data_IF_944115608908
#
_entry.id   IF_944115608908
#
_cell.length_a   1.000
_cell.length_b   1.000
_cell.length_c   1.000
_cell.angle_alpha   90.00
_cell.angle_beta   90.00
_cell.angle_gamma   90.00
#
_symmetry.space_group_name_H-M   'P 1'
#
loop_
_entity.id
_entity.type
_entity.pdbx_description
1 polymer ?
#
# COMPACT_ATOMS: atom_id res chain seq x y z
N UNK A 1 1.42 -35.31 0.68
CA UNK A 1 -0.29 -34.89 -0.12
C UNK A 1 -0.77 -34.54 1.51
N UNK A 2 -0.79 -35.52 2.48
CA UNK A 2 -1.97 -34.71 3.54
C UNK A 2 -1.56 -33.78 4.76
N UNK A 3 -0.87 -33.32 4.21
CA UNK A 3 0.31 -31.61 5.23
C UNK A 3 0.00 -30.38 4.50
N UNK A 4 -0.83 -30.74 3.16
CA UNK A 4 -1.26 -29.29 2.40
C UNK A 4 -2.83 -29.79 2.28
N UNK A 5 -3.43 -30.79 2.73
CA UNK A 5 -5.03 -30.84 3.03
C UNK A 5 -5.44 -30.53 4.01
N UNK A 6 -4.50 -30.70 5.07
CA UNK A 6 -4.75 -30.30 6.07
C UNK A 6 -4.89 -28.77 6.70
N UNK A 7 -3.72 -28.41 5.66
CA UNK A 7 -3.46 -26.98 5.57
C UNK A 7 -4.77 -26.00 4.80
N UNK A 8 -5.22 -27.21 3.75
CA UNK A 8 -6.62 -26.21 2.97
C UNK A 8 -7.46 -26.36 3.90
N UNK A 9 -7.59 -27.40 4.89
CA UNK A 9 -9.05 -27.44 5.32
C UNK A 9 -9.27 -26.50 6.78
N UNK A 10 -7.71 -26.13 6.98
CA UNK A 10 -7.97 -24.63 8.13
C UNK A 10 -8.02 -23.35 7.45
N UNK A 11 -7.35 -23.70 6.05
CA UNK A 11 -8.05 -21.74 5.49
C UNK A 11 -9.50 -21.90 5.23
N UNK A 12 -10.25 -23.05 4.36
CA UNK A 12 -11.41 -23.16 4.12
C UNK A 12 -12.06 -23.03 5.67
N UNK A 13 -11.61 -23.47 6.78
CA UNK A 13 -12.83 -23.11 8.22
C UNK A 13 -12.78 -21.81 7.93
N UNK A 14 -11.57 -20.83 8.21
CA UNK A 14 -11.84 -19.39 8.03
C UNK A 14 -12.06 -18.47 7.31
N UNK A 15 -13.09 -19.11 6.39
CA UNK A 15 -13.83 -18.65 5.23
C UNK A 15 -14.44 -17.45 5.79
N UNK A 16 -14.76 -17.03 7.02
CA UNK A 16 -15.68 -16.39 7.82
C UNK A 16 -15.44 -14.86 8.32
N UNK A 17 -14.08 -15.48 8.58
CA UNK A 17 -13.03 -14.42 8.98
C UNK A 17 -12.42 -13.67 7.90
N UNK A 18 -12.28 -14.08 6.75
CA UNK A 18 -12.34 -13.53 5.35
C UNK A 18 -13.07 -12.40 4.95
N UNK A 19 -14.90 -13.11 5.28
CA UNK A 19 -16.05 -12.57 4.97
C UNK A 19 -15.96 -11.27 5.92
N UNK A 20 -15.84 -11.29 7.13
CA UNK A 20 -15.81 -10.43 8.49
C UNK A 20 -14.99 -8.92 7.79
N UNK A 21 -13.09 -9.88 7.46
CA UNK A 21 -12.36 -8.27 6.93
C UNK A 21 -12.59 -8.01 6.45
N UNK A 22 -13.19 -8.22 4.94
CA UNK A 22 -13.88 -7.97 3.77
C UNK A 22 -15.19 -6.79 4.11
N UNK A 23 -16.04 -6.77 4.76
CA UNK A 23 -17.45 -6.13 5.55
C UNK A 23 -16.48 -4.90 6.16
N UNK A 24 -15.36 -5.05 6.94
CA UNK A 24 -14.56 -3.85 8.02
C UNK A 24 -14.13 -3.06 6.62
N UNK A 25 -13.29 -4.13 5.99
CA UNK A 25 -12.60 -2.88 4.51
C UNK A 25 -13.87 -2.03 4.12
N UNK A 26 -15.48 -2.39 3.73
CA UNK A 26 -16.06 -1.66 2.90
C UNK A 26 -15.99 -0.77 4.06
N UNK A 27 -16.67 -0.91 5.33
CA UNK A 27 -16.78 -0.02 6.11
C UNK A 27 -16.15 1.01 5.94
N UNK A 28 -14.98 0.81 6.38
CA UNK A 28 -13.86 1.24 6.41
C UNK A 28 -13.60 2.33 5.26
N UNK A 29 -13.66 2.13 4.08
CA UNK A 29 -13.71 2.83 2.49
C UNK A 29 -14.97 3.93 2.89
N UNK A 30 -16.30 3.67 3.33
CA UNK A 30 -17.47 4.30 3.74
C UNK A 30 -16.92 5.92 4.33
N UNK A 31 -16.36 5.00 5.84
CA UNK A 31 -16.01 6.21 6.49
C UNK A 31 -14.71 6.83 6.19
N UNK A 32 -13.98 6.61 5.60
CA UNK A 32 -12.93 7.39 3.99
C UNK A 32 -13.56 8.64 3.40
N UNK A 33 -14.93 8.36 3.16
CA UNK A 33 -15.51 9.72 2.28
C UNK A 33 -16.38 9.76 3.65
N UNK A 34 -16.99 9.97 4.31
CA UNK A 34 -17.88 10.17 5.33
C UNK A 34 -17.20 11.52 6.11
N UNK A 35 -15.89 10.90 6.49
CA UNK A 35 -15.18 11.69 7.52
C UNK A 35 -13.41 12.08 6.88
N UNK A 36 -13.26 12.69 5.70
CA UNK A 36 -12.39 13.27 4.93
C UNK A 36 -11.19 13.58 5.58
N UNK A 37 -11.14 14.59 6.83
CA UNK A 37 -10.33 14.87 7.67
C UNK A 37 -9.82 13.88 8.63
N UNK A 38 -10.58 13.18 9.57
CA UNK A 38 -10.13 12.16 9.80
C UNK A 38 -9.66 11.41 9.71
N UNK A 39 -10.14 10.43 8.78
CA UNK A 39 -9.19 9.59 7.94
C UNK A 39 -7.87 9.94 7.49
N UNK A 40 -8.02 11.34 6.77
CA UNK A 40 -6.26 11.80 6.32
C UNK A 40 -5.28 12.15 7.26
N UNK A 41 -5.97 12.23 8.79
CA UNK A 41 -4.58 12.69 10.03
C UNK A 41 -4.86 10.90 10.50
N UNK A 42 -5.82 9.76 10.32
CA UNK A 42 -5.23 9.05 10.00
C UNK A 42 -4.13 8.14 9.69
N UNK A 43 -4.49 8.21 8.44
CA UNK A 43 -2.96 7.96 7.65
C UNK A 43 -2.25 9.01 7.86
N UNK A 44 -2.05 10.05 8.12
CA UNK A 44 -0.79 11.22 8.91
C UNK A 44 -0.20 10.28 9.92
N UNK A 45 -0.76 10.33 11.08
CA UNK A 45 -0.11 8.81 11.95
C UNK A 45 0.65 7.60 10.97
N UNK A 46 -0.66 7.23 10.85
CA UNK A 46 0.02 5.51 10.25
C UNK A 46 1.38 6.19 9.60
N UNK A 47 1.41 6.46 8.54
CA UNK A 47 3.05 6.90 8.00
C UNK A 47 3.74 7.73 9.06
N UNK A 48 3.27 8.71 9.74
CA UNK A 48 4.45 9.14 10.97
C UNK A 48 5.17 7.83 12.01
N UNK A 49 4.16 6.91 12.10
CA UNK A 49 4.64 5.54 12.85
C UNK A 49 5.82 4.09 11.90
N UNK A 50 4.84 4.23 10.62
CA UNK A 50 5.98 4.07 9.91
C UNK A 50 7.31 3.95 9.22
N UNK A 51 7.23 5.30 8.97
CA UNK A 51 8.38 6.31 8.77
C UNK A 51 9.61 5.76 10.07
N UNK A 52 8.97 6.05 11.54
CA UNK A 52 9.91 5.75 12.40
C UNK A 52 10.39 4.85 13.07
N UNK A 53 9.28 3.52 12.65
CA UNK A 53 9.90 1.94 12.61
C UNK A 53 11.00 1.35 11.25
N UNK A 54 10.49 2.05 10.59
CA UNK A 54 11.39 1.99 9.11
C UNK A 54 12.78 2.86 10.01
N UNK A 55 12.58 3.84 10.32
CA UNK A 55 14.13 4.78 10.81
C UNK A 55 14.85 3.63 11.87
N UNK A 56 14.08 3.12 12.68
CA UNK A 56 14.65 2.17 14.06
C UNK A 56 15.11 1.04 13.37
N UNK A 57 14.33 0.12 12.32
CA UNK A 57 14.78 -0.61 12.15
C UNK A 57 15.89 -0.50 10.67
N UNK A 58 15.91 0.25 9.76
CA UNK A 58 17.65 0.83 9.43
C UNK A 58 18.87 1.23 10.17
N UNK A 59 18.32 1.66 11.54
CA UNK A 59 19.39 2.21 12.39
C UNK A 59 19.98 1.04 13.34
N UNK A 60 19.10 -0.37 13.35
CA UNK A 60 19.23 -1.43 14.02
C UNK A 60 19.97 -2.52 13.00
N UNK A 61 19.82 -2.73 11.67
CA UNK A 61 20.14 -3.34 10.36
C UNK A 61 21.54 -2.58 10.20
N UNK A 62 21.48 -1.25 10.09
CA UNK A 62 23.26 -0.95 9.63
C UNK A 62 23.92 -1.80 11.26
N UNK A 63 23.93 -1.61 12.30
CA UNK A 63 24.32 -1.29 13.74
C UNK A 63 25.16 -2.54 13.43
N UNK A 64 24.05 -3.75 13.18
CA UNK A 64 24.57 -5.01 13.09
C UNK A 64 25.00 -5.79 12.03
N UNK A 65 25.11 -4.75 11.02
CA UNK A 65 25.54 -5.50 9.81
C UNK A 65 26.80 -4.27 9.04
N UNK A 66 27.42 -3.47 10.36
CA UNK A 66 28.37 -2.95 10.24
C UNK A 66 29.79 -3.31 9.44
N UNK A 67 29.58 -4.49 9.20
CA UNK A 67 31.33 -5.38 9.17
C UNK A 67 31.15 -5.49 7.52
N UNK A 68 30.02 -5.55 7.11
CA UNK A 68 29.49 -6.22 5.68
C UNK A 68 28.85 -5.43 4.93
N UNK A 69 28.68 -4.47 5.86
CA UNK A 69 28.12 -2.77 4.76
C UNK A 69 29.22 -1.67 3.89
N UNK A 70 29.43 -2.07 2.87
CA UNK A 70 30.00 -1.02 2.30
C UNK A 70 28.95 0.72 2.42
N UNK A 71 29.43 1.71 2.95
CA UNK A 71 28.73 2.70 3.19
C UNK A 71 27.50 2.85 4.39
N UNK A 72 28.21 1.60 5.23
CA UNK A 72 27.43 1.74 6.64
C UNK A 72 26.99 2.85 7.46
N UNK A 73 27.68 4.08 7.37
CA UNK A 73 27.91 5.44 8.11
C UNK A 73 26.50 6.08 7.37
N UNK A 74 26.59 5.66 6.11
CA UNK A 74 25.36 6.69 5.34
C UNK A 74 24.00 5.82 5.22
N UNK A 75 23.91 4.94 5.84
CA UNK A 75 22.89 4.10 5.93
C UNK A 75 22.33 4.28 7.44
N UNK A 76 23.33 4.34 8.47
CA UNK A 76 22.73 5.01 9.54
C UNK A 76 22.77 5.96 10.01
N UNK A 77 23.29 7.31 9.43
CA UNK A 77 23.03 8.37 9.55
C UNK A 77 21.29 8.52 8.63
N UNK A 78 21.07 7.94 7.40
CA UNK A 78 19.54 8.10 6.48
C UNK A 78 18.81 7.53 7.96
N UNK A 79 19.20 6.14 8.45
CA UNK A 79 17.83 6.12 9.40
C UNK A 79 17.61 6.71 10.93
N UNK A 80 19.18 7.44 11.23
CA UNK A 80 18.88 8.59 12.02
C UNK A 80 17.78 9.15 11.79
N UNK A 81 17.96 10.01 11.23
CA UNK A 81 16.88 11.37 9.78
C UNK A 81 15.58 10.60 9.87
N UNK A 82 15.72 9.55 9.60
CA UNK A 82 13.69 8.63 9.30
C UNK A 82 13.44 8.84 10.69
N UNK A 83 14.62 7.95 11.58
CA UNK A 83 13.46 8.01 13.03
C UNK A 83 13.11 9.36 13.76
N UNK A 84 14.15 10.23 13.77
CA UNK A 84 13.88 12.10 13.92
C UNK A 84 12.71 12.68 13.59
N UNK A 85 12.66 12.38 12.19
CA UNK A 85 11.51 12.83 11.20
C UNK A 85 9.76 11.72 11.73
N UNK A 86 10.00 10.74 12.17
CA UNK A 86 8.95 10.06 12.14
C UNK A 86 8.95 10.58 13.63
N UNK A 87 9.64 10.70 14.60
CA UNK A 87 9.21 11.11 15.85
C UNK A 87 8.47 12.80 15.65
N UNK A 88 9.27 13.21 15.04
CA UNK A 88 9.09 14.80 14.88
C UNK A 88 7.22 14.47 14.47
N UNK A 89 6.57 14.18 13.31
CA UNK A 89 5.57 13.25 12.78
C UNK A 89 4.33 13.30 13.88
N UNK A 90 4.97 12.00 14.40
CA UNK A 90 3.87 11.62 15.26
C UNK A 90 3.72 13.18 16.67
N UNK A 91 4.77 13.78 16.57
CA UNK A 91 4.47 14.82 17.98
C UNK A 91 3.41 15.77 17.68
N UNK A 92 3.00 16.23 16.14
CA UNK A 92 2.15 17.21 15.84
C UNK A 92 1.44 16.29 14.30
N UNK A 93 0.23 15.78 14.73
CA UNK A 93 -0.85 15.31 13.68
C UNK A 93 -0.77 16.14 12.57
N UNK A 94 -0.74 17.79 12.62
CA UNK A 94 -1.02 18.64 11.88
C UNK A 94 0.28 18.51 11.04
N UNK A 95 1.61 18.71 11.35
CA UNK A 95 2.76 18.37 10.73
C UNK A 95 2.73 17.23 10.17
N UNK A 96 1.94 16.03 9.99
CA UNK A 96 2.37 15.08 9.51
C UNK A 96 1.32 14.40 8.62
N UNK A 97 0.38 15.73 8.66
CA UNK A 97 -0.68 15.88 7.90
C UNK A 97 -0.53 16.79 6.91
N UNK A 98 0.24 17.80 6.97
CA UNK A 98 0.62 18.67 5.91
C UNK A 98 1.97 17.84 4.95
N UNK A 99 3.06 17.41 5.98
CA UNK A 99 4.47 16.85 5.19
C UNK A 99 3.62 15.24 4.25
N UNK A 100 2.55 14.40 4.11
CA UNK A 100 2.00 13.63 3.96
C UNK A 100 2.01 13.95 1.86
N UNK A 101 1.12 15.33 1.50
CA UNK A 101 1.01 15.27 0.02
C UNK A 101 2.77 15.58 -1.08
N UNK A 102 3.46 16.05 -0.45
CA UNK A 102 4.76 16.11 -0.58
C UNK A 102 5.28 14.86 -0.55
N UNK A 103 5.17 13.72 0.20
CA UNK A 103 5.84 12.32 -0.08
C UNK A 103 5.17 12.02 -1.48
N UNK A 104 3.90 11.74 -1.48
CA UNK A 104 2.68 11.65 -2.63
C UNK A 104 3.44 12.09 -3.73
N UNK A 105 3.39 13.62 -3.57
CA UNK A 105 3.73 14.02 -4.95
C UNK A 105 5.25 13.84 -5.18
N UNK A 106 6.34 13.90 -4.33
CA UNK A 106 7.53 13.21 -5.02
C UNK A 106 7.46 11.80 -5.45
N UNK A 107 6.26 10.93 -5.05
CA UNK A 107 6.19 9.38 -5.33
C UNK A 107 5.62 9.58 -6.82
N UNK A 108 4.40 10.29 -6.81
CA UNK A 108 3.75 10.71 -7.97
C UNK A 108 4.80 10.64 -9.47
N UNK A 109 5.88 11.71 -9.12
CA UNK A 109 7.02 12.83 -10.20
C UNK A 109 7.89 11.40 -10.48
N UNK A 110 7.95 10.22 -9.27
CA UNK A 110 9.19 9.76 -9.97
C UNK A 110 8.67 8.56 -10.30
N UNK A 111 6.83 7.90 -10.22
CA UNK A 111 6.55 7.18 -10.93
C UNK A 111 6.11 7.63 -12.34
N UNK A 112 5.78 8.93 -12.90
CA UNK A 112 5.81 9.41 -14.09
C UNK A 112 7.46 9.63 -14.73
N UNK A 113 8.19 9.93 -14.12
CA UNK A 113 9.56 9.20 -14.60
C UNK A 113 10.15 8.23 -15.32
N UNK A 114 9.50 6.65 -14.15
CA UNK A 114 9.69 5.70 -14.69
C UNK A 114 8.55 5.09 -15.98
N UNK A 115 7.38 5.71 -15.42
CA UNK A 115 6.37 5.36 -16.96
C UNK A 115 7.06 6.01 -18.04
N UNK A 116 7.65 6.77 -18.42
CA UNK A 116 8.08 7.82 -19.37
C UNK A 116 9.22 6.96 -20.08
N UNK A 117 10.29 6.37 -19.03
CA UNK A 117 11.67 5.25 -19.36
C UNK A 117 11.26 3.77 -19.64
N UNK A 118 9.96 3.68 -18.96
CA UNK A 118 9.41 2.19 -19.60
C UNK A 118 8.74 2.19 -20.96
N UNK A 119 7.87 3.00 -21.16
CA UNK A 119 7.57 3.84 -22.45
C UNK A 119 8.21 4.15 -23.74
N UNK A 120 9.37 4.84 -23.00
CA UNK A 120 10.67 4.49 -24.14
C UNK A 120 11.33 3.64 -24.73
N UNK A 121 11.44 2.62 -23.49
CA UNK A 121 12.39 1.48 -24.41
C UNK A 121 11.11 0.61 -24.54
N UNK A 122 9.75 0.51 -24.92
CA UNK A 122 9.17 -0.11 -25.03
C UNK A 122 8.68 0.04 -26.74
N UNK A 123 8.64 2.12 -26.98
CA UNK A 123 8.69 2.21 -28.16
C UNK A 123 10.01 1.40 -28.91
N UNK A 124 10.95 1.44 -28.12
CA UNK A 124 12.95 0.56 -28.63
C UNK A 124 12.45 -0.91 -29.58
N UNK A 125 11.02 -1.41 -28.50
CA UNK A 125 11.18 -2.73 -28.72
C UNK A 125 9.78 -2.99 -29.76
N UNK A 126 9.50 -1.91 -30.25
CA UNK A 126 8.16 -1.97 -30.84
C UNK A 126 7.24 -2.64 -30.31
N UNK A 127 6.75 -2.37 -29.30
CA UNK A 127 5.44 -3.00 -27.99
C UNK A 127 4.78 -1.51 -29.13
N UNK A 128 3.53 -2.25 -28.95
CA UNK A 128 1.95 -1.92 -28.98
C UNK A 128 1.40 -0.87 -27.65
N UNK A 129 0.93 0.14 -27.87
CA UNK A 129 0.87 0.80 -26.62
C UNK A 129 1.82 1.63 -26.02
N UNK A 130 3.30 1.73 -26.38
CA UNK A 130 4.05 2.18 -25.52
C UNK A 130 3.96 3.92 -25.67
N UNK A 131 3.31 4.74 -26.95
CA UNK A 131 3.04 6.20 -26.60
C UNK A 131 1.80 6.17 -25.59
N UNK A 132 0.88 5.38 -25.35
CA UNK A 132 0.12 5.73 -24.34
C UNK A 132 0.84 5.77 -23.11
N UNK A 133 1.41 4.45 -22.59
CA UNK A 133 2.82 4.56 -21.38
C UNK A 133 3.20 6.06 -21.29
N UNK A 134 3.80 6.34 -22.39
CA UNK A 134 5.18 7.73 -22.09
C UNK A 134 3.75 9.30 -21.63
N UNK A 135 2.29 8.98 -22.36
CA UNK A 135 1.56 10.12 -22.34
C UNK A 135 1.13 9.88 -20.62
N UNK A 136 0.52 8.36 -20.69
CA UNK A 136 0.44 8.34 -18.88
C UNK A 136 1.09 8.80 -18.08
N UNK A 137 2.59 8.95 -18.11
CA UNK A 137 3.79 8.91 -17.39
C UNK A 137 4.33 10.79 -17.66
N UNK A 138 3.78 11.35 -18.68
CA UNK A 138 3.87 12.94 -18.58
C UNK A 138 2.55 12.92 -18.03
N UNK A 139 1.55 13.09 -18.32
CA UNK A 139 0.35 13.45 -16.70
C UNK A 139 0.79 13.20 -15.53
N UNK A 140 1.17 12.20 -14.90
CA UNK A 140 1.81 11.76 -13.80
C UNK A 140 2.73 12.92 -13.35
N UNK A 141 3.71 13.34 -14.47
CA UNK A 141 4.49 14.10 -13.98
C UNK A 141 4.44 15.74 -13.36
N UNK A 142 2.82 15.71 -14.13
CA UNK A 142 2.02 17.10 -14.53
C UNK A 142 1.38 17.17 -13.32
N UNK A 143 0.92 15.94 -12.83
CA UNK A 143 0.02 15.75 -11.58
C UNK A 143 0.78 15.66 -10.28
N UNK A 144 1.82 15.35 -10.39
CA UNK A 144 3.07 15.41 -9.01
C UNK A 144 3.37 16.57 -8.98
N UNK A 145 4.10 17.42 -9.95
CA UNK A 145 4.01 18.49 -10.15
C UNK A 145 2.63 19.77 -8.85
N UNK A 146 1.62 19.24 -9.54
CA UNK A 146 0.69 19.96 -9.53
C UNK A 146 0.53 19.98 -7.46
N UNK A 147 0.45 18.51 -7.60
CA UNK A 147 0.00 18.47 -6.17
C UNK A 147 1.25 18.71 -5.41
N UNK A 148 2.49 19.26 -5.12
CA UNK A 148 3.42 19.90 -4.57
C UNK A 148 2.98 21.23 -4.56
N UNK A 149 2.94 22.17 -5.81
CA UNK A 149 2.25 23.56 -5.46
C UNK A 149 0.60 23.87 -5.17
N UNK A 150 0.04 22.84 -5.23
CA UNK A 150 -0.95 22.93 -4.32
C UNK A 150 -1.40 21.82 -3.29
N UNK A 151 -0.86 21.20 -2.04
CA UNK A 151 -0.59 20.47 -1.14
C UNK A 151 -2.29 20.18 -0.91
N UNK A 152 -3.03 21.19 -0.81
CA UNK A 152 -5.11 20.37 -0.57
C UNK A 152 -5.03 19.48 -1.73
N UNK A 153 -4.90 19.53 -2.92
CA UNK A 153 -5.55 18.30 -4.14
C UNK A 153 -4.22 17.00 -3.53
N UNK A 154 -3.34 17.12 -3.12
CA UNK A 154 -2.36 15.84 -2.46
C UNK A 154 -3.62 14.92 -1.81
N UNK A 155 -3.66 16.21 -0.39
CA UNK A 155 -4.91 15.58 0.55
C UNK A 155 -5.84 14.45 0.02
N UNK A 156 -6.81 15.45 -1.25
CA UNK A 156 -7.46 14.44 -1.63
C UNK A 156 -7.65 13.90 -2.31
N UNK A 157 -6.56 13.67 -3.20
CA UNK A 157 -5.88 12.48 -3.99
C UNK A 157 -5.90 11.11 -3.01
N UNK A 158 -5.15 11.43 -1.67
CA UNK A 158 -4.83 10.62 -0.65
C UNK A 158 -6.17 9.87 -0.30
N UNK A 159 -7.14 10.67 0.06
CA UNK A 159 -8.26 9.92 0.50
C UNK A 159 -8.94 9.26 -0.31
N UNK A 160 -8.81 10.24 -1.82
CA UNK A 160 -9.99 9.47 -2.91
C UNK A 160 -9.03 7.93 -2.97
N UNK A 161 -7.53 8.04 -3.35
CA UNK A 161 -6.94 6.65 -3.76
C UNK A 161 -7.09 5.60 -2.74
N UNK A 162 -7.30 5.88 -1.17
CA UNK A 162 -7.60 4.76 -0.41
C UNK A 162 -8.68 4.67 0.24
N UNK A 163 -9.97 5.61 -0.16
CA UNK A 163 -11.03 5.20 -0.20
C UNK A 163 -11.65 4.51 -0.83
N UNK A 164 -11.19 4.32 -2.53
CA UNK A 164 -11.19 3.48 -3.72
C UNK A 164 -10.54 2.23 -3.81
N UNK A 165 -9.51 1.90 -2.75
CA UNK A 165 -9.00 0.63 -2.72
C UNK A 165 -9.06 0.02 -1.35
N UNK A 166 -9.61 0.57 -0.67
CA UNK A 166 -10.56 0.11 0.78
C UNK A 166 -12.05 -0.96 0.31
N UNK A 167 -12.53 0.03 -0.87
CA UNK A 167 -13.50 -0.52 -1.60
C UNK A 167 -13.31 -1.91 -2.32
N UNK A 168 -12.46 -1.63 -2.83
CA UNK A 168 -11.57 -2.80 -4.10
C UNK A 168 -10.94 -3.73 -3.60
N UNK A 169 -10.55 -3.81 -2.33
CA UNK A 169 -9.98 -4.81 -1.50
C UNK A 169 -11.22 -5.54 -0.27
N UNK A 170 -12.11 -4.17 -0.03
CA UNK A 170 -13.15 -5.09 0.67
C UNK A 170 -13.98 -6.05 -0.34
N UNK A 171 -14.28 -5.63 -1.38
CA UNK A 171 -14.97 -6.43 -2.56
C UNK A 171 -14.27 -7.62 -3.05
N UNK A 172 -12.64 -7.54 -3.24
CA UNK A 172 -12.17 -8.58 -3.30
C UNK A 172 -12.32 -9.89 -2.13
N UNK A 173 -12.10 -9.64 -0.88
CA UNK A 173 -12.19 -10.41 -0.06
C UNK A 173 -13.70 -10.61 0.37
N UNK A 174 -14.57 -10.13 0.27
CA UNK A 174 -16.17 -10.67 0.19
C UNK A 174 -15.88 -11.93 -1.23
N UNK A 175 -16.09 -11.62 -2.60
CA UNK A 175 -15.43 -12.43 -3.49
C UNK A 175 -14.87 -13.76 -2.93
N UNK A 176 -13.46 -13.54 -2.49
CA UNK A 176 -12.72 -14.74 -1.57
C UNK A 176 -13.59 -15.77 -0.63
N UNK A 177 -14.25 -14.85 0.47
CA UNK A 177 -14.73 -15.66 0.90
C UNK A 177 -15.83 -16.80 0.77
N UNK A 178 -16.99 -16.30 -0.25
CA UNK A 178 -17.76 -17.04 -0.77
C UNK A 178 -16.83 -17.64 -2.04
N UNK A 179 -15.89 -18.08 -2.81
CA UNK A 179 -15.80 -18.72 -3.69
C UNK A 179 -15.10 -19.89 -2.40
N UNK A 180 -14.34 -19.68 -1.26
CA UNK A 180 -14.04 -20.50 -0.16
C UNK A 180 -15.27 -21.68 0.43
N UNK A 181 -16.46 -20.57 0.62
CA UNK A 181 -17.44 -21.68 1.21
C UNK A 181 -18.09 -22.11 0.23
N UNK A 182 -18.25 -21.93 -1.04
CA UNK A 182 -18.36 -22.79 -2.18
C UNK A 182 -17.25 -24.35 -2.37
N UNK A 183 -16.17 -24.06 -2.41
CA UNK A 183 -15.10 -25.30 -2.35
C UNK A 183 -15.25 -25.73 -1.13
N UNK A 184 -15.33 -25.12 -0.05
CA UNK A 184 -15.59 -26.03 1.49
C UNK A 184 -17.14 -26.93 1.32
N UNK A 185 -17.87 -26.59 0.56
CA UNK A 185 -19.14 -27.35 0.05
C UNK A 185 -18.94 -28.46 -0.88
N UNK A 186 -18.25 -28.15 -1.89
CA UNK A 186 -17.96 -29.58 -3.02
C UNK A 186 -16.91 -30.03 -2.27
N UNK A 187 -15.86 -30.01 -0.88
CA UNK A 187 -15.08 -30.88 -0.65
C UNK A 187 -15.79 -32.09 0.51
N UNK A 188 -16.66 -31.20 1.14
CA UNK A 188 -17.85 -32.23 2.06
C UNK A 188 -18.60 -33.30 1.58
N UNK A 189 -19.00 -32.93 0.00
CA UNK A 189 -19.61 -33.64 -0.67
C UNK A 189 -19.05 -35.12 -1.20
N UNK A 190 -18.42 -34.27 -1.88
CA UNK A 190 -16.84 -35.85 -1.81
C UNK A 190 -15.67 -36.44 -0.58
N UNK A 191 -16.02 -35.96 0.55
CA UNK A 191 -15.32 -36.91 1.81
C UNK A 191 -16.58 -37.34 2.02
N UNK A 192 -17.65 -37.90 1.52
CA UNK A 192 -18.72 -38.59 1.87
C UNK A 192 -18.43 -39.91 0.95
N UNK A 193 -17.73 -40.68 0.44
CA UNK A 193 -17.80 -41.87 -0.52
C UNK A 193 -19.03 -42.83 0.64
N UNK A 194 -19.16 -43.48 -0.20
CA UNK A 194 -20.71 -44.01 0.35
C UNK A 194 -20.70 -45.43 1.05
N UNK A 195 -21.69 -45.40 1.78
CA UNK A 195 -22.20 -46.63 2.52
C UNK A 195 -21.90 -47.80 1.42
#
# INVERSE_FOLDING_TARGET
MAGIISALEQETRNWWLLLITGIIFILAGVVTFVYPAQSYLALAVFFGVAILMGGIFKVAFAITNRESLHGWGWTLASGVVDAVIGFILLGDPLISAAVLPFIVGFYILYAGGVLISLGLEGRHLHITGAGWVIFGGAVSLLLGIGVLFVPAAGAVTLITFTGLSFLSAGITYCMVALKLEKARHRLKKLSIPGN
#
